data_IF_778592965212
#
_entry.id   IF_778592965212
#
_cell.length_a   1.000
_cell.length_b   1.000
_cell.length_c   1.000
_cell.angle_alpha   90.00
_cell.angle_beta   90.00
_cell.angle_gamma   90.00
#
_symmetry.space_group_name_H-M   'P 1'
#
loop_
_entity.id
_entity.type
_entity.pdbx_description
1 polymer ?
#
# COMPACT_ATOMS: atom_id res chain seq x y z
N UNK A 1 85.37 -13.08 9.18
CA UNK A 1 86.41 -11.94 8.52
C UNK A 1 84.69 -11.41 7.84
N UNK A 2 84.68 -9.92 8.40
CA UNK A 2 83.47 -9.49 7.62
C UNK A 2 83.32 -9.07 5.77
N UNK A 3 81.92 -9.38 5.49
CA UNK A 3 82.15 -8.60 3.76
C UNK A 3 80.27 -8.68 3.83
N UNK A 4 79.32 -8.06 4.46
CA UNK A 4 78.52 -7.27 3.47
C UNK A 4 77.65 -7.31 2.78
N UNK A 5 76.21 -7.17 3.24
CA UNK A 5 75.18 -7.34 1.99
C UNK A 5 75.82 -6.14 1.20
N UNK A 6 75.11 -6.48 0.00
CA UNK A 6 74.78 -5.75 -1.52
C UNK A 6 73.07 -5.77 -1.60
N UNK A 7 72.50 -4.97 -0.64
CA UNK A 7 71.30 -4.84 -0.99
C UNK A 7 71.18 -5.07 -2.80
N UNK A 8 70.66 -5.66 -3.48
CA UNK A 8 69.64 -5.10 -5.27
C UNK A 8 68.11 -5.14 -4.87
N UNK A 9 67.74 -3.74 -4.89
CA UNK A 9 66.10 -3.19 -4.64
C UNK A 9 65.17 -4.05 -4.89
N UNK A 10 64.25 -4.44 -4.31
CA UNK A 10 62.97 -4.42 -4.32
C UNK A 10 62.05 -3.62 -5.78
N UNK A 11 61.86 -3.77 -6.71
CA UNK A 11 60.72 -3.57 -7.86
C UNK A 11 59.37 -3.75 -6.96
N UNK A 12 58.77 -2.87 -7.01
CA UNK A 12 57.30 -2.63 -6.72
C UNK A 12 56.42 -3.09 -7.85
N UNK A 13 55.45 -4.36 -7.58
CA UNK A 13 54.39 -4.14 -8.10
C UNK A 13 54.35 -4.69 -9.72
N UNK A 14 54.36 -5.89 -9.57
CA UNK A 14 53.27 -6.83 -10.83
C UNK A 14 52.46 -6.82 -10.71
N UNK A 15 51.59 -5.90 -11.07
CA UNK A 15 50.11 -6.41 -11.40
C UNK A 15 49.78 -7.57 -12.19
N UNK A 16 49.49 -8.53 -11.56
CA UNK A 16 48.84 -10.04 -11.75
C UNK A 16 47.82 -9.46 -12.64
N UNK A 17 48.12 -9.59 -13.76
CA UNK A 17 46.96 -9.12 -14.68
C UNK A 17 45.68 -10.62 -14.54
N UNK A 18 44.79 -10.26 -12.97
CA UNK A 18 43.80 -11.17 -12.98
C UNK A 18 43.03 -11.54 -14.45
N UNK A 19 42.80 -12.49 -15.22
CA UNK A 19 41.66 -12.53 -16.37
C UNK A 19 40.62 -11.93 -16.15
N UNK A 20 40.14 -11.24 -16.78
CA UNK A 20 39.05 -10.83 -16.81
C UNK A 20 38.14 -11.81 -17.32
N UNK A 21 37.42 -12.61 -16.07
CA UNK A 21 36.24 -13.47 -16.06
C UNK A 21 34.98 -12.45 -16.39
N UNK A 22 34.69 -12.28 -18.12
CA UNK A 22 33.26 -11.60 -17.80
C UNK A 22 32.45 -12.43 -17.09
N UNK A 23 31.84 -12.66 -15.74
CA UNK A 23 31.34 -13.50 -15.53
C UNK A 23 29.95 -13.63 -16.77
N UNK A 24 30.22 -14.64 -17.38
CA UNK A 24 28.59 -15.32 -17.73
C UNK A 24 27.78 -14.70 -16.77
N UNK A 25 27.17 -13.90 -17.22
CA UNK A 25 25.59 -14.15 -15.73
C UNK A 25 24.80 -15.14 -16.17
N UNK A 26 25.64 -16.34 -15.90
CA UNK A 26 25.07 -17.39 -15.31
C UNK A 26 23.55 -17.12 -14.74
N UNK A 27 22.07 -16.79 -15.48
CA UNK A 27 21.34 -16.56 -14.98
C UNK A 27 21.32 -17.82 -14.12
N UNK A 28 21.77 -17.59 -12.36
CA UNK A 28 21.29 -18.61 -11.79
C UNK A 28 19.95 -19.06 -11.95
N UNK A 29 19.71 -20.30 -12.08
CA UNK A 29 18.33 -20.56 -12.19
C UNK A 29 18.18 -20.46 -11.23
N UNK A 30 17.07 -19.93 -10.75
CA UNK A 30 16.38 -19.50 -9.04
C UNK A 30 16.23 -20.76 -8.69
N UNK A 31 16.86 -21.26 -7.59
CA UNK A 31 17.02 -22.35 -6.64
C UNK A 31 15.65 -22.33 -5.92
N UNK A 32 14.23 -20.76 -5.92
CA UNK A 32 13.59 -20.91 -5.24
C UNK A 32 12.61 -21.34 -5.84
N UNK A 33 12.19 -23.07 -5.15
CA UNK A 33 11.25 -23.77 -5.63
C UNK A 33 10.07 -22.90 -4.66
N UNK A 34 10.15 -21.51 -4.14
CA UNK A 34 9.19 -20.56 -3.25
C UNK A 34 7.80 -20.25 -3.87
N UNK A 35 6.70 -19.94 -3.93
CA UNK A 35 5.78 -19.02 -4.66
C UNK A 35 5.89 -17.43 -4.25
N UNK A 36 7.13 -17.20 -3.96
CA UNK A 36 7.07 -16.05 -3.13
C UNK A 36 7.84 -15.58 -3.80
N UNK A 37 7.36 -14.28 -4.51
CA UNK A 37 8.32 -13.07 -4.88
C UNK A 37 9.25 -12.07 -4.23
N UNK A 38 9.81 -11.74 -5.03
CA UNK A 38 10.99 -10.76 -4.33
C UNK A 38 11.18 -9.29 -3.08
N UNK A 39 9.31 -9.55 -3.38
CA UNK A 39 9.30 -8.61 -1.91
C UNK A 39 8.33 -9.18 -0.86
N UNK A 40 8.66 -10.38 -1.14
CA UNK A 40 8.37 -11.89 0.09
C UNK A 40 6.40 -12.11 -0.41
N UNK A 41 5.79 -11.86 -1.35
CA UNK A 41 4.35 -11.99 -1.29
C UNK A 41 4.51 -13.36 -1.82
N UNK A 42 3.21 -14.38 -1.39
CA UNK A 42 3.36 -15.65 -1.67
C UNK A 42 1.40 -15.77 -2.41
N UNK A 43 1.74 -16.23 -3.22
CA UNK A 43 0.45 -16.22 -4.52
C UNK A 43 -0.69 -17.83 -3.60
N UNK A 44 0.32 -18.60 -2.88
CA UNK A 44 -0.52 -19.65 -2.19
C UNK A 44 -1.14 -18.70 -1.09
N UNK A 45 0.02 -18.31 -0.22
CA UNK A 45 -0.82 -17.11 0.76
C UNK A 45 -1.83 -16.47 0.64
N UNK A 46 -2.14 -15.93 -0.52
CA UNK A 46 -2.92 -14.85 -1.34
C UNK A 46 -3.69 -15.34 -1.48
N UNK A 47 -4.19 -16.67 -2.42
CA UNK A 47 -5.13 -17.88 -2.61
C UNK A 47 -5.94 -18.32 -1.16
N UNK A 48 -5.43 -18.74 -0.34
CA UNK A 48 -5.51 -19.22 0.60
C UNK A 48 -6.52 -17.89 1.54
N UNK A 49 -5.98 -16.75 1.31
CA UNK A 49 -6.12 -15.59 2.22
C UNK A 49 -7.87 -15.14 1.30
N UNK A 50 -8.04 -15.00 0.35
CA UNK A 50 -9.14 -14.94 -1.22
C UNK A 50 -10.32 -15.82 -0.67
N UNK A 51 -9.64 -17.43 -0.21
CA UNK A 51 -10.69 -18.44 -0.37
C UNK A 51 -11.44 -17.90 1.52
N UNK A 52 -10.41 -17.81 2.25
CA UNK A 52 -10.92 -17.52 3.70
C UNK A 52 -11.71 -15.93 4.12
N UNK A 53 -11.42 -14.95 3.46
CA UNK A 53 -11.96 -13.91 3.43
C UNK A 53 -12.90 -13.38 2.57
N UNK A 54 -12.93 -14.39 1.81
CA UNK A 54 -14.38 -14.30 0.13
C UNK A 54 -15.66 -14.21 0.94
N UNK A 55 -16.47 -14.75 2.13
CA UNK A 55 -17.41 -14.82 3.13
C UNK A 55 -17.71 -13.64 3.61
N UNK A 56 -16.53 -12.99 3.79
CA UNK A 56 -16.42 -11.85 4.90
C UNK A 56 -16.73 -10.34 3.96
N UNK A 57 -15.86 -10.72 2.42
CA UNK A 57 -16.00 -9.94 1.70
C UNK A 57 -17.80 -9.84 0.85
N UNK A 58 -18.53 -10.90 0.52
CA UNK A 58 -19.61 -10.90 0.12
C UNK A 58 -20.72 -10.82 0.96
N UNK A 59 -20.80 -11.60 1.83
CA UNK A 59 -21.99 -11.79 2.76
C UNK A 59 -21.73 -10.81 4.02
N UNK A 60 -20.71 -10.19 4.69
CA UNK A 60 -20.93 -9.70 5.51
C UNK A 60 -20.67 -8.30 5.47
N UNK A 61 -19.90 -8.11 4.24
CA UNK A 61 -19.34 -6.49 3.71
C UNK A 61 -20.67 -6.37 2.89
N UNK A 62 -20.62 -7.59 1.93
CA UNK A 62 -21.82 -7.14 0.88
C UNK A 62 -21.07 -6.49 0.01
N UNK A 63 -19.15 -6.68 -0.85
CA UNK A 63 -18.93 -5.18 -1.19
C UNK A 63 -19.26 -5.35 -2.88
N UNK A 64 -19.55 -3.85 -3.10
CA UNK A 64 -19.91 -3.58 -4.74
C UNK A 64 -18.91 -2.61 -5.00
N UNK A 65 -18.86 -3.18 -6.29
CA UNK A 65 -17.87 -1.85 -7.68
C UNK A 65 -18.64 -1.69 -8.24
N UNK A 66 -18.23 0.13 -8.74
CA UNK A 66 -18.57 0.59 -10.15
C UNK A 66 -17.24 1.20 -10.83
N UNK A 67 -17.33 0.70 -12.00
CA UNK A 67 -15.79 1.13 -12.33
C UNK A 67 -15.31 0.05 -12.39
N UNK A 68 -15.52 -0.94 -11.97
CA UNK A 68 -14.12 -1.52 -11.77
C UNK A 68 -12.81 -2.14 -13.05
N UNK A 69 -14.01 -2.04 -14.23
CA UNK A 69 -13.02 -1.95 -15.31
C UNK A 69 -12.18 -0.73 -15.84
N UNK A 70 -12.35 0.35 -14.89
CA UNK A 70 -11.23 1.24 -15.34
C UNK A 70 -9.85 0.65 -14.81
N UNK A 71 -9.74 0.19 -14.08
CA UNK A 71 -8.06 -0.64 -13.72
C UNK A 71 -7.70 -1.41 -14.58
N UNK A 72 -6.37 -0.53 -15.29
CA UNK A 72 -6.02 -1.31 -15.88
C UNK A 72 -5.60 -2.91 -15.95
N UNK A 73 -5.84 -3.57 -16.97
CA UNK A 73 -5.76 -5.03 -16.50
C UNK A 73 -4.44 -5.77 -17.08
N UNK A 74 -3.56 -4.66 -17.61
CA UNK A 74 -1.94 -4.91 -17.88
C UNK A 74 -1.19 -3.58 -17.77
N UNK A 75 -0.23 -3.40 -17.71
CA UNK A 75 1.23 -2.71 -17.27
C UNK A 75 0.85 -2.31 -15.97
N UNK A 76 1.94 -1.20 -15.39
CA UNK A 76 1.55 -0.99 -13.99
C UNK A 76 0.80 0.23 -13.64
N UNK A 77 0.00 0.81 -12.57
CA UNK A 77 -0.83 1.78 -11.98
C UNK A 77 -0.95 1.70 -10.53
N UNK A 78 -0.95 2.91 -9.88
CA UNK A 78 -1.01 3.47 -8.88
C UNK A 78 -2.13 3.72 -8.36
N UNK A 79 -3.04 2.80 -7.29
CA UNK A 79 -3.94 2.86 -6.74
C UNK A 79 -4.00 3.66 -5.67
N UNK A 80 -5.00 4.05 -5.27
CA UNK A 80 -4.68 5.70 -4.57
C UNK A 80 -6.24 5.70 -3.91
N UNK A 81 -6.31 5.29 -2.68
CA UNK A 81 -7.73 5.22 -1.92
C UNK A 81 -7.94 5.90 -0.28
N UNK A 82 -9.04 6.26 -0.08
CA UNK A 82 -9.27 6.90 1.47
C UNK A 82 -9.32 5.74 2.34
N UNK A 83 -8.54 5.95 3.40
CA UNK A 83 -8.28 5.50 4.39
C UNK A 83 -8.65 5.94 5.56
N UNK A 84 -9.70 4.47 6.36
CA UNK A 84 -10.37 4.26 7.25
C UNK A 84 -10.14 3.36 8.43
N UNK A 85 -11.15 3.58 9.54
CA UNK A 85 -11.37 2.56 10.57
C UNK A 85 -10.44 2.66 11.45
N UNK A 86 -10.13 2.65 12.48
CA UNK A 86 -8.79 1.78 13.47
C UNK A 86 -8.12 0.87 12.99
N UNK A 87 -8.49 -0.37 12.29
CA UNK A 87 -7.93 -1.94 11.91
C UNK A 87 -8.80 -1.64 10.59
N UNK A 88 -7.76 -0.97 9.68
CA UNK A 88 -8.42 -0.74 8.51
C UNK A 88 -8.83 -2.00 7.79
N UNK A 89 -10.00 -2.32 6.83
CA UNK A 89 -10.57 -3.14 6.61
C UNK A 89 -10.46 -2.88 4.64
N UNK A 90 -10.56 -1.76 4.44
CA UNK A 90 -10.31 -0.84 3.21
C UNK A 90 -9.19 -1.98 2.18
N UNK A 91 -8.13 -1.67 2.59
CA UNK A 91 -7.40 -2.28 1.79
C UNK A 91 -7.04 -3.86 1.63
N UNK A 92 -7.81 -4.46 2.33
CA UNK A 92 -8.11 -6.30 2.46
C UNK A 92 -9.28 -6.27 1.02
N UNK A 93 -10.38 -5.63 1.34
CA UNK A 93 -11.69 -5.47 0.15
C UNK A 93 -11.35 -5.29 -0.77
N UNK A 94 -10.12 -3.66 -0.87
CA UNK A 94 -9.70 -3.42 -2.65
C UNK A 94 -8.62 -4.81 -2.81
N UNK A 95 -7.88 -5.54 -2.21
CA UNK A 95 -6.83 -6.09 -2.66
C UNK A 95 -7.68 -7.51 -3.32
N UNK A 96 -8.65 -8.04 -2.53
CA UNK A 96 -9.28 -9.09 -2.47
C UNK A 96 -10.42 -9.13 -3.83
N UNK A 97 -11.15 -7.75 -4.00
CA UNK A 97 -11.42 -7.61 -4.87
C UNK A 97 -11.05 -7.58 -6.47
N UNK A 98 -10.41 -6.67 -6.67
CA UNK A 98 -9.15 -6.49 -7.63
C UNK A 98 -8.44 -8.25 -8.01
N UNK A 99 -8.01 -8.78 -7.10
CA UNK A 99 -7.63 -10.02 -7.34
C UNK A 99 -8.35 -11.20 -8.12
N UNK A 100 -9.89 -11.31 -7.49
CA UNK A 100 -10.60 -11.70 -7.42
C UNK A 100 -11.04 -11.97 -8.87
N UNK A 101 -11.99 -10.62 -9.25
CA UNK A 101 -12.60 -10.10 -10.40
C UNK A 101 -11.31 -9.51 -11.42
N UNK A 102 -10.36 -9.13 -11.59
CA UNK A 102 -9.36 -8.75 -12.68
C UNK A 102 -8.11 -9.83 -12.90
N UNK A 103 -7.81 -10.57 -11.78
CA UNK A 103 -7.10 -11.79 -11.36
C UNK A 103 -5.46 -10.93 -11.65
N UNK A 104 -5.33 -10.05 -10.91
CA UNK A 104 -4.02 -9.09 -10.94
C UNK A 104 -3.58 -9.10 -9.61
N UNK A 105 -2.43 -9.01 -9.21
CA UNK A 105 -1.66 -9.00 -7.82
C UNK A 105 -1.80 -7.67 -7.44
N UNK A 106 -1.75 -7.30 -6.66
CA UNK A 106 -2.35 -6.10 -5.76
C UNK A 106 -1.18 -6.08 -4.32
N UNK A 107 -0.20 -5.16 -4.56
CA UNK A 107 0.84 -4.55 -3.57
C UNK A 107 0.17 -3.25 -2.77
N UNK A 108 0.01 -3.89 -1.49
CA UNK A 108 -0.08 -2.64 -0.41
C UNK A 108 0.72 -2.02 0.11
N UNK A 109 1.23 -0.79 -0.06
CA UNK A 109 2.16 0.11 0.43
C UNK A 109 2.23 0.61 1.57
N UNK A 110 2.43 0.29 2.93
CA UNK A 110 2.31 0.56 3.86
C UNK A 110 3.80 0.95 4.45
N UNK A 111 3.63 2.02 5.71
CA UNK A 111 4.89 2.35 6.70
C UNK A 111 5.12 1.60 7.46
N UNK A 112 6.44 1.50 8.01
CA UNK A 112 7.32 0.53 8.58
C UNK A 112 6.37 -0.29 10.05
N UNK A 113 5.07 0.38 10.72
CA UNK A 113 5.05 0.64 11.85
C UNK A 113 4.40 -1.56 11.94
N UNK A 114 4.29 -2.04 10.90
CA UNK A 114 4.07 -3.25 11.19
C UNK A 114 5.06 -4.38 10.97
N UNK A 115 6.30 -3.95 10.91
CA UNK A 115 7.59 -4.92 10.50
C UNK A 115 8.51 -4.94 12.07
N UNK A 116 7.66 -4.03 13.14
CA UNK A 116 8.25 -4.07 14.42
C UNK A 116 7.64 -5.45 15.17
N UNK A 117 6.82 -5.83 14.75
CA UNK A 117 6.10 -7.03 15.16
C UNK A 117 6.78 -8.38 14.77
N UNK A 118 7.47 -9.34 15.20
CA UNK A 118 7.65 -10.63 14.69
C UNK A 118 6.46 -11.38 14.50
N UNK A 119 6.36 -12.22 12.79
CA UNK A 119 5.37 -12.86 12.49
C UNK A 119 4.55 -11.99 11.71
N UNK A 120 3.76 -11.08 12.63
CA UNK A 120 3.33 -9.76 11.66
C UNK A 120 3.79 -9.22 10.24
N UNK A 121 5.15 -9.12 10.55
CA UNK A 121 6.02 -8.57 9.29
C UNK A 121 6.27 -9.79 7.85
N UNK A 122 6.03 -10.46 8.57
CA UNK A 122 5.55 -12.26 7.07
C UNK A 122 4.52 -12.34 6.95
N UNK A 123 3.74 -12.26 7.89
CA UNK A 123 1.94 -12.36 7.16
C UNK A 123 2.27 -10.95 6.28
N UNK A 124 2.67 -9.81 6.61
CA UNK A 124 2.11 -8.61 5.65
C UNK A 124 2.86 -8.58 4.47
N UNK A 125 4.09 -9.15 4.37
CA UNK A 125 4.75 -9.36 3.09
C UNK A 125 4.21 -10.31 2.29
N UNK A 126 3.78 -11.84 2.69
CA UNK A 126 3.00 -12.91 2.18
C UNK A 126 1.85 -12.10 1.78
N UNK A 127 1.48 -11.62 2.92
CA UNK A 127 -0.07 -10.68 2.17
C UNK A 127 -0.16 -9.93 0.87
N UNK A 128 1.25 -9.50 -0.02
CA UNK A 128 1.16 -8.54 -0.72
C UNK A 128 1.74 -7.17 -0.27
N UNK A 129 2.13 -7.01 1.18
CA UNK A 129 2.79 -5.75 1.97
C UNK A 129 4.14 -5.40 1.78
N UNK A 130 4.37 -4.46 1.08
CA UNK A 130 5.61 -3.84 0.51
C UNK A 130 5.85 -2.07 1.43
N UNK A 131 7.08 -2.06 1.99
CA UNK A 131 7.39 -0.71 2.44
C UNK A 131 7.11 0.60 1.42
N UNK A 132 6.28 1.72 2.13
CA UNK A 132 6.45 2.60 1.36
C UNK A 132 7.55 3.67 1.70
N UNK A 133 8.41 3.09 0.05
CA UNK A 133 9.25 3.86 -0.05
C UNK A 133 9.67 4.09 -1.53
N UNK A 134 10.15 5.55 -2.06
CA UNK A 134 9.60 5.90 -3.63
C UNK A 134 10.19 4.91 -4.49
N UNK A 135 11.54 4.25 -4.24
CA UNK A 135 11.99 3.52 -4.88
C UNK A 135 11.48 2.01 -5.16
N UNK A 136 10.54 1.39 -4.15
CA UNK A 136 10.35 -0.09 -3.98
C UNK A 136 9.10 0.46 -5.17
N UNK A 137 8.53 1.76 -4.93
CA UNK A 137 7.37 1.79 -5.83
C UNK A 137 7.81 2.30 -7.15
N UNK A 138 8.34 2.88 -7.92
CA UNK A 138 9.15 2.70 -8.84
C UNK A 138 9.30 1.48 -9.45
N UNK A 139 9.83 0.62 -8.86
CA UNK A 139 10.39 -0.81 -9.62
C UNK A 139 8.74 -1.59 -9.33
N UNK A 140 8.03 -1.65 -8.59
CA UNK A 140 6.84 -2.06 -8.68
C UNK A 140 5.64 -1.62 -9.74
N UNK A 141 6.04 -0.49 -9.85
CA UNK A 141 5.06 0.52 -11.19
C UNK A 141 5.66 0.40 -12.68
N UNK A 142 7.17 0.90 -12.98
CA UNK A 142 7.68 0.77 -14.05
C UNK A 142 8.11 -0.63 -14.28
N UNK A 143 9.31 -1.50 -13.58
CA UNK A 143 9.74 -2.22 -13.52
C UNK A 143 9.08 -3.91 -14.18
N UNK A 144 8.07 -3.51 -12.94
CA UNK A 144 7.86 -5.10 -12.81
C UNK A 144 6.34 -5.12 -13.24
N UNK A 145 5.82 -3.70 -13.94
CA UNK A 145 4.12 -3.24 -14.14
C UNK A 145 3.28 -3.98 -13.62
N UNK A 146 3.07 -3.99 -12.40
CA UNK A 146 2.24 -3.93 -10.89
C UNK A 146 1.28 -3.17 -10.81
N UNK A 147 0.26 -3.54 -9.77
CA UNK A 147 -0.35 -2.94 -9.46
C UNK A 147 -0.16 -1.86 -8.07
N UNK A 148 0.47 -0.80 -7.54
CA UNK A 148 0.90 -0.72 -6.26
C UNK A 148 -0.76 0.08 -4.88
N UNK A 149 -1.12 -0.27 -4.41
CA UNK A 149 -1.88 0.52 -3.26
C UNK A 149 -1.75 1.77 -2.25
N UNK A 150 -2.02 2.79 -2.41
CA UNK A 150 -1.14 3.53 -1.50
C UNK A 150 -2.66 3.85 -0.72
N UNK A 151 -2.80 4.96 0.16
CA UNK A 151 -3.23 5.89 1.02
C UNK A 151 -2.36 7.08 1.51
N UNK A 152 -3.06 8.35 0.43
CA UNK A 152 -2.26 9.87 0.71
C UNK A 152 -2.75 10.25 2.18
N UNK A 153 -3.30 10.32 2.31
CA UNK A 153 -4.23 10.61 3.67
C UNK A 153 -3.15 10.15 5.16
N UNK A 154 -1.90 9.03 4.98
CA UNK A 154 -1.61 8.07 5.98
C UNK A 154 -1.84 8.21 7.17
N UNK A 155 -1.39 8.37 7.99
CA UNK A 155 -2.09 7.95 9.33
C UNK A 155 -3.15 9.15 10.16
N UNK A 156 -3.42 9.94 9.10
CA UNK A 156 -4.38 11.09 9.24
C UNK A 156 -5.32 10.09 9.26
N UNK A 157 -5.66 9.09 8.47
CA UNK A 157 -6.76 8.94 7.86
C UNK A 157 -7.75 8.07 8.95
N UNK A 158 -7.18 6.53 9.35
CA UNK A 158 -7.81 5.69 10.38
C UNK A 158 -7.98 6.13 11.68
N UNK A 159 -7.51 7.55 12.26
CA UNK A 159 -7.46 8.09 13.48
C UNK A 159 -8.60 8.58 13.33
N UNK A 160 -9.32 8.75 12.38
CA UNK A 160 -11.26 9.56 11.93
C UNK A 160 -11.88 9.26 13.71
N UNK A 161 -12.35 10.12 13.53
CA UNK A 161 -13.35 9.97 14.90
C UNK A 161 -14.33 9.96 13.79
N UNK A 162 -15.66 8.69 14.52
CA UNK A 162 -16.96 8.20 13.51
C UNK A 162 -18.01 9.98 13.15
N UNK A 163 -18.08 10.83 13.48
CA UNK A 163 -18.43 11.60 12.91
C UNK A 163 -17.65 12.82 12.03
N UNK A 164 -16.48 12.21 11.72
CA UNK A 164 -15.37 13.10 10.94
C UNK A 164 -15.76 11.91 9.24
N UNK A 165 -15.84 10.91 9.45
CA UNK A 165 -16.14 9.80 8.40
C UNK A 165 -16.52 10.44 7.26
N UNK A 166 -16.02 10.17 6.36
CA UNK A 166 -16.22 10.14 5.00
C UNK A 166 -15.50 11.55 4.51
N UNK A 167 -14.99 12.54 5.39
CA UNK A 167 -14.00 13.45 5.06
C UNK A 167 -12.41 13.36 4.86
N UNK A 168 -12.24 13.42 3.95
CA UNK A 168 -10.55 13.14 3.30
C UNK A 168 -9.84 14.15 4.48
N UNK A 169 -8.78 13.81 4.83
CA UNK A 169 -7.78 14.59 5.31
C UNK A 169 -6.93 15.18 4.11
N UNK A 170 -6.05 16.00 4.39
CA UNK A 170 -4.90 16.64 3.69
C UNK A 170 -4.14 15.49 3.45
N UNK A 171 -3.83 14.80 1.61
CA UNK A 171 -2.77 14.39 1.46
C UNK A 171 -1.70 14.68 1.63
N UNK A 172 -0.43 13.82 1.55
CA UNK A 172 0.82 14.39 2.26
C UNK A 172 1.39 15.79 1.12
N UNK A 173 2.83 15.81 1.22
CA UNK A 173 3.58 16.23 0.40
C UNK A 173 3.19 16.03 -1.46
N UNK A 174 2.63 14.83 -1.70
CA UNK A 174 2.58 14.88 -3.24
C UNK A 174 3.10 13.60 -3.78
N UNK A 175 3.75 12.96 -3.00
CA UNK A 175 4.86 11.89 -3.04
C UNK A 175 4.47 10.68 -4.10
N UNK A 176 2.88 10.30 -3.57
CA UNK A 176 1.89 9.56 -4.57
C UNK A 176 2.12 9.93 -6.15
N UNK A 177 1.82 11.21 -5.86
CA UNK A 177 2.04 11.77 -7.17
C UNK A 177 3.06 12.08 -7.99
N UNK A 178 4.15 12.57 -7.25
CA UNK A 178 5.51 12.81 -8.07
C UNK A 178 6.16 11.12 -8.60
N UNK A 179 6.08 10.03 -7.43
CA UNK A 179 6.55 8.54 -8.10
C UNK A 179 5.53 8.56 -9.32
N UNK A 180 4.07 8.58 -9.32
CA UNK A 180 3.23 8.24 -10.73
C UNK A 180 3.77 8.86 -11.90
N UNK A 181 3.92 9.90 -11.59
CA UNK A 181 4.84 10.49 -12.50
C UNK A 181 6.43 10.29 -13.23
N UNK A 182 7.05 10.02 -12.10
CA UNK A 182 8.02 9.05 -12.40
C UNK A 182 8.10 8.08 -12.73
N UNK A 183 7.27 7.16 -12.69
CA UNK A 183 7.07 5.92 -13.10
C UNK A 183 6.33 5.59 -14.42
N UNK A 184 5.85 7.03 -14.64
CA UNK A 184 4.53 7.02 -16.14
C UNK A 184 3.52 6.01 -16.14
N UNK A 185 2.83 6.34 -15.02
CA UNK A 185 1.90 4.85 -14.87
C UNK A 185 0.95 5.86 -14.43
N UNK A 186 -0.52 5.82 -15.01
CA UNK A 186 -1.62 6.50 -13.98
C UNK A 186 -2.07 5.91 -12.61
N UNK A 187 -2.17 7.11 -12.42
CA UNK A 187 -2.84 6.84 -10.82
C UNK A 187 -4.22 6.49 -11.53
N UNK A 188 -5.02 5.72 -10.25
CA UNK A 188 -6.39 4.96 -10.67
C UNK A 188 -7.20 5.97 -9.01
N UNK A 189 -7.94 6.39 -8.89
CA UNK A 189 -8.84 6.67 -7.63
C UNK A 189 -9.92 5.83 -7.32
N UNK A 190 -9.41 5.57 -5.78
CA UNK A 190 -10.51 4.62 -5.36
C UNK A 190 -10.96 5.01 -4.27
N UNK A 191 -12.77 5.24 -4.20
CA UNK A 191 -13.39 5.77 -3.30
C UNK A 191 -14.42 4.74 -2.34
N UNK A 192 -14.01 4.15 -1.14
CA UNK A 192 -14.41 3.68 -0.02
C UNK A 192 -15.65 3.92 0.87
N UNK A 193 -16.50 3.53 0.67
CA UNK A 193 -18.31 3.71 1.55
C UNK A 193 -18.33 2.41 2.16
N UNK A 194 -18.23 2.44 3.47
CA UNK A 194 -18.70 0.90 4.36
C UNK A 194 -16.93 0.72 5.63
N UNK A 195 -15.76 0.74 5.14
CA UNK A 195 -15.33 0.75 6.18
C UNK A 195 -14.98 1.43 7.36
N UNK A 196 -15.47 3.07 7.61
CA UNK A 196 -15.46 3.94 8.44
C UNK A 196 -17.09 3.33 9.58
N UNK A 197 -17.80 3.01 8.68
CA UNK A 197 -19.16 1.90 10.02
C UNK A 197 -18.66 0.77 10.10
N UNK A 198 -18.02 -0.20 9.64
CA UNK A 198 -17.51 -1.12 9.90
C UNK A 198 -16.84 -1.46 11.60
N UNK A 199 -15.83 -0.42 11.93
CA UNK A 199 -15.47 -0.16 12.95
C UNK A 199 -15.13 1.30 13.24
N UNK A 200 -16.61 1.81 14.14
CA UNK A 200 -16.32 2.93 14.46
C UNK A 200 -15.66 3.61 15.52
N UNK A 201 -14.76 4.47 15.30
CA UNK A 201 -14.09 5.12 16.26
C UNK A 201 -14.95 6.07 17.15
N UNK A 202 -15.17 5.98 18.56
CA UNK A 202 -16.36 6.49 19.49
C UNK A 202 -15.44 7.47 20.22
N UNK A 203 -13.83 7.08 20.66
CA UNK A 203 -13.56 7.83 21.58
C UNK A 203 -11.51 7.72 21.11
N UNK A 204 -10.65 8.76 21.46
CA UNK A 204 -9.28 8.61 21.68
C UNK A 204 -8.60 8.97 23.01
N UNK A 205 -8.10 7.68 23.39
CA UNK A 205 -7.62 7.70 24.57
C UNK A 205 -6.11 8.79 24.74
N UNK A 206 -5.65 9.72 25.04
CA UNK A 206 -4.64 10.58 25.37
C UNK A 206 -3.66 9.90 26.12
N UNK A 207 -4.24 9.64 27.37
CA UNK A 207 -3.63 9.08 28.41
C UNK A 207 -3.06 7.56 27.77
N UNK A 208 -3.53 6.85 27.48
CA UNK A 208 -3.20 5.30 26.76
C UNK A 208 -2.12 5.56 25.57
N UNK A 209 -2.61 6.73 25.06
CA UNK A 209 -1.58 6.90 23.83
C UNK A 209 -0.17 7.54 24.83
N UNK A 210 -0.14 8.36 25.02
CA UNK A 210 0.91 8.84 26.28
C UNK A 210 1.73 7.98 26.80
N UNK A 211 0.92 6.52 27.41
CA UNK A 211 1.76 5.95 28.27
C UNK A 211 2.62 4.75 27.14
N UNK A 212 2.30 4.66 26.03
CA UNK A 212 2.49 3.45 25.18
C UNK A 212 3.51 3.97 23.76
N UNK A 213 3.22 5.20 24.05
CA UNK A 213 4.16 6.32 22.81
C UNK A 213 3.79 5.95 21.51
N UNK A 214 2.12 5.82 21.48
CA UNK A 214 1.21 5.83 20.09
C UNK A 214 0.86 7.02 19.87
N UNK A 215 0.79 7.25 18.56
CA UNK A 215 -0.43 8.88 18.10
C UNK A 215 -1.62 8.88 18.43
N UNK A 216 -1.69 7.62 19.01
CA UNK A 216 -3.61 7.73 19.74
C UNK A 216 -3.67 5.91 19.68
N UNK A 217 -4.84 5.83 20.57
CA UNK A 217 -5.15 4.83 20.97
C UNK A 217 -6.63 4.86 20.77
N UNK A 218 -7.15 4.29 19.48
CA UNK A 218 -8.69 4.43 19.57
C UNK A 218 -9.64 3.29 20.58
N UNK A 219 -10.39 3.56 20.39
CA UNK A 219 -11.82 3.20 21.11
C UNK A 219 -12.78 3.21 19.99
N UNK A 220 -12.98 1.70 20.37
CA UNK A 220 -14.29 1.51 18.95
C UNK A 220 -15.36 1.04 19.44
N UNK A 221 -16.57 1.58 18.77
CA UNK A 221 -17.98 0.83 18.97
C UNK A 221 -17.75 -0.67 19.47
N UNK A 222 -16.95 -1.46 18.43
CA UNK A 222 -16.73 -2.90 18.50
C UNK A 222 -16.13 -3.12 20.11
N UNK A 223 -15.09 -2.43 20.50
CA UNK A 223 -14.61 -2.84 21.66
C UNK A 223 -15.53 -2.63 22.59
N UNK A 224 -16.38 -1.40 22.54
CA UNK A 224 -17.59 -1.05 23.90
C UNK A 224 -18.28 -2.79 23.68
N UNK A 225 -18.88 -3.01 22.56
CA UNK A 225 -19.54 -4.14 22.61
C UNK A 225 -18.95 -5.55 22.77
N UNK A 226 -17.50 -5.98 22.43
CA UNK A 226 -17.35 -7.21 22.18
C UNK A 226 -16.24 -7.30 23.34
N UNK A 227 -15.99 -6.09 23.97
CA UNK A 227 -14.83 -5.81 24.84
C UNK A 227 -13.62 -5.58 23.77
N UNK A 228 -12.28 -5.09 24.96
CA UNK A 228 -11.03 -4.80 24.01
C UNK A 228 -10.27 -5.67 23.25
N UNK A 229 -10.40 -7.64 23.11
CA UNK A 229 -9.55 -8.00 22.66
C UNK A 229 -10.38 -8.39 21.23
N UNK A 230 -11.86 -9.41 21.45
CA UNK A 230 -13.07 -9.59 20.24
C UNK A 230 -12.76 -8.27 19.85
N UNK A 231 -13.40 -7.01 20.19
CA UNK A 231 -13.71 -5.89 19.51
C UNK A 231 -12.30 -5.32 18.18
N UNK A 232 -11.42 -5.86 18.66
CA UNK A 232 -10.35 -5.34 17.53
C UNK A 232 -10.36 -6.68 16.02
N UNK A 233 -10.50 -7.66 16.33
CA UNK A 233 -10.86 -8.71 15.84
C UNK A 233 -12.30 -8.64 14.74
N UNK A 234 -13.33 -8.39 15.14
CA UNK A 234 -14.63 -8.33 15.10
C UNK A 234 -14.86 -7.00 14.50
N UNK A 235 -15.35 -6.73 13.15
CA UNK A 235 -15.92 -5.79 12.14
C UNK A 235 -17.84 -5.84 12.17
N UNK A 236 -18.06 -4.75 12.39
CA UNK A 236 -19.69 -4.18 12.03
C UNK A 236 -19.97 -4.84 10.70
N UNK A 237 -21.09 -5.55 10.52
CA UNK A 237 -22.06 -6.12 9.27
C UNK A 237 -22.10 -4.33 8.81
N UNK A 238 -21.33 -4.03 7.77
CA UNK A 238 -21.84 -2.61 7.10
C UNK A 238 -21.75 -3.03 5.27
N UNK A 239 -22.59 -2.60 4.25
CA UNK A 239 -22.71 -2.37 3.05
C UNK A 239 -21.15 -1.48 2.78
N UNK A 240 -20.23 -2.21 1.95
CA UNK A 240 -19.15 -1.45 1.21
C UNK A 240 -19.46 -1.63 -0.08
N UNK A 241 -19.43 -0.15 -0.60
CA UNK A 241 -19.13 0.46 -2.21
C UNK A 241 -17.80 0.96 -2.41
N UNK A 242 -17.43 0.36 -3.20
CA UNK A 242 -16.18 0.87 -3.84
C UNK A 242 -16.38 1.23 -6.01
N UNK A 243 -16.02 2.88 -5.33
CA UNK A 243 -15.94 3.33 -6.98
C UNK A 243 -14.62 3.75 -7.67
N UNK A 244 -14.62 3.61 -8.76
CA UNK A 244 -13.10 3.52 -9.01
C UNK A 244 -13.36 4.68 -10.29
N UNK A 245 -12.44 5.72 -9.82
CA UNK A 245 -12.50 6.84 -10.84
C UNK A 245 -11.60 7.28 -12.18
N UNK A 246 -11.62 7.87 -12.51
CA UNK A 246 -10.90 7.77 -13.99
C UNK A 246 -9.42 7.63 -13.84
N UNK A 247 -8.92 7.08 -14.67
CA UNK A 247 -7.39 7.07 -14.02
C UNK A 247 -6.81 8.01 -15.07
N UNK A 248 -6.29 9.41 -13.87
CA UNK A 248 -5.39 10.20 -13.93
C UNK A 248 -4.03 10.05 -14.85
N UNK A 249 -3.96 10.92 -15.77
CA UNK A 249 -2.31 10.41 -16.80
C UNK A 249 -1.99 12.07 -16.58
N UNK A 250 -0.76 12.15 -16.34
CA UNK A 250 0.47 12.60 -16.35
C UNK A 250 0.77 13.26 -17.77
N UNK A 251 0.51 14.62 -18.54
CA UNK A 251 1.64 14.76 -19.35
C UNK A 251 2.85 15.06 -19.02
N UNK A 252 3.69 14.16 -18.80
CA UNK A 252 5.43 14.59 -18.23
C UNK A 252 6.09 13.65 -18.56
N UNK A 253 7.25 13.92 -19.37
CA UNK A 253 8.29 12.56 -19.30
C UNK A 253 8.45 12.23 -17.68
N UNK A 254 8.15 10.59 -17.65
CA UNK A 254 8.86 9.99 -16.61
C UNK A 254 10.11 10.24 -16.71
N UNK A 255 10.86 9.35 -15.69
CA UNK A 255 12.32 9.33 -14.96
C UNK A 255 13.19 10.87 -15.45
N UNK A 256 12.50 11.66 -14.80
CA UNK A 256 12.59 12.84 -14.73
C UNK A 256 13.81 13.24 -13.19
N UNK A 257 14.75 13.99 -13.61
CA UNK A 257 15.63 14.35 -12.24
C UNK A 257 14.94 14.93 -11.14
N UNK A 258 13.54 16.22 -11.70
CA UNK A 258 12.97 16.71 -10.38
C UNK A 258 11.16 17.13 -10.99
N UNK A 259 10.86 16.84 -10.26
CA UNK A 259 9.02 17.20 -11.15
C UNK A 259 8.65 18.57 -10.53
N UNK A 260 7.99 19.18 -11.06
CA UNK A 260 7.44 20.58 -10.53
C UNK A 260 6.47 20.48 -8.61
N UNK A 261 7.27 20.98 -7.53
CA UNK A 261 6.29 20.97 -6.30
C UNK A 261 5.11 22.03 -6.62
N UNK A 262 5.30 22.92 -7.19
CA UNK A 262 3.53 23.22 -7.59
C UNK A 262 2.59 22.40 -8.11
N UNK A 263 3.18 21.99 -9.40
CA UNK A 263 2.42 21.32 -10.20
C UNK A 263 2.09 19.75 -9.37
N UNK A 264 3.23 19.14 -8.81
CA UNK A 264 2.78 17.64 -7.72
C UNK A 264 1.77 18.21 -6.94
N UNK A 265 1.46 19.25 -6.26
CA UNK A 265 0.72 19.55 -5.37
C UNK A 265 -0.80 19.87 -5.33
N UNK A 266 -0.76 20.63 -6.55
CA UNK A 266 -1.92 20.91 -7.49
C UNK A 266 -2.99 19.55 -7.93
N UNK A 267 -1.83 18.99 -8.38
CA UNK A 267 -2.51 17.41 -8.90
C UNK A 267 -3.10 16.33 -8.20
N UNK A 268 -2.34 16.77 -6.17
CA UNK A 268 -2.59 15.93 -5.44
C UNK A 268 -3.85 16.25 -5.06
N UNK A 269 -4.10 17.71 -4.86
CA UNK A 269 -5.12 18.37 -4.39
C UNK A 269 -6.43 18.12 -5.36
N UNK A 270 -6.25 18.34 -6.15
CA UNK A 270 -7.43 17.69 -7.65
C UNK A 270 -7.83 16.46 -7.16
N UNK A 271 -6.88 15.54 -7.45
CA UNK A 271 -7.28 13.98 -7.00
C UNK A 271 -7.89 13.96 -6.08
N UNK A 272 -7.73 14.92 -4.82
CA UNK A 272 -7.93 14.60 -3.15
C UNK A 272 -9.72 15.28 -3.65
N UNK A 273 -9.81 16.47 -4.29
CA UNK A 273 -10.71 16.60 -4.62
C UNK A 273 -12.28 16.12 -4.76
N UNK A 274 -11.63 15.72 -6.05
CA UNK A 274 -12.26 14.19 -7.19
C UNK A 274 -12.94 13.25 -6.13
N UNK A 275 -12.01 12.66 -5.29
CA UNK A 275 -12.29 11.40 -4.30
C UNK A 275 -13.65 12.32 -3.26
N UNK A 276 -13.52 13.28 -2.91
CA UNK A 276 -13.91 13.95 -1.73
C UNK A 276 -15.72 13.72 -2.13
N UNK A 277 -15.52 14.63 -3.80
CA UNK A 277 -16.81 14.78 -4.35
C UNK A 277 -17.47 13.10 -4.53
N UNK A 278 -16.93 12.14 -5.44
CA UNK A 278 -17.41 11.08 -5.13
C UNK A 278 -17.81 10.95 -4.38
N UNK A 279 -17.25 10.49 -3.00
CA UNK A 279 -17.66 9.99 -1.64
C UNK A 279 -18.89 10.85 -1.08
N UNK A 280 -19.17 12.24 -1.13
CA UNK A 280 -20.37 12.73 -1.28
C UNK A 280 -21.61 12.47 -2.40
N UNK A 281 -21.41 11.88 -3.03
CA UNK A 281 -21.97 11.03 -4.49
C UNK A 281 -22.58 9.87 -3.62
N UNK A 282 -21.91 9.09 -3.69
CA UNK A 282 -22.47 7.82 -3.13
C UNK A 282 -22.86 8.22 -2.02
N UNK A 283 -22.48 9.02 -0.43
CA UNK A 283 -23.24 9.08 0.19
C UNK A 283 -24.06 9.77 0.07
N UNK A 284 -24.92 10.47 -0.77
CA UNK A 284 -26.25 10.99 -1.23
C UNK A 284 -26.66 9.81 -1.73
N UNK A 285 -26.60 8.92 -2.49
CA UNK A 285 -27.37 7.54 -3.12
C UNK A 285 -27.66 6.42 -1.17
N UNK A 286 -26.54 6.68 -0.24
CA UNK A 286 -26.75 5.71 0.59
C UNK A 286 -28.17 5.70 0.97
N UNK A 287 -29.10 4.75 1.61
CA UNK A 287 -30.23 5.02 2.09
C UNK A 287 -29.78 4.46 3.50
N UNK A 288 -28.88 3.74 3.43
CA UNK A 288 -28.97 3.25 5.18
C UNK A 288 -26.93 2.01 5.15
N UNK A 289 -26.57 1.83 6.51
CA UNK A 289 -25.23 1.10 6.69
C UNK A 289 -25.57 -0.25 6.07
N UNK A 290 -26.64 -1.09 6.00
CA UNK A 290 -26.98 -1.98 5.97
C UNK A 290 -27.37 -2.53 4.21
N UNK A 291 -28.23 -1.21 3.54
CA UNK A 291 -28.61 -1.89 2.71
C UNK A 291 -28.06 -0.93 1.21
N UNK A 292 -27.33 0.01 1.79
CA UNK A 292 -26.32 0.70 1.14
C UNK A 292 -26.87 2.01 0.44
#
# INVERSE_FOLDING_TARGET
MAAQRKLTAERPGSLVHLPRTTPAVEELADPRLSDVDEWGRSEKTRALARRIYDPLYRYWFRAEWEGLEKIPTDGGALLVANHAAAIPSDAPVIMHGIETELHRPVYGMADHLFKAVPIVGTLWSRSGGVAAHPENAYRLLREQQQLALVFPEGSKGPGKHFSQRYRLRRFGRGGFVEIAMRAGVPIVPITVVGAEESMPIVYKSPALAKAIGAPYVPLTANMLLFGPLLGTLLYFPAKFRLRVLDPVRFDVPPDQERYSKSRVMDEAEDIRLAMQESLYEMLRQRRSVWFG
#
